data_IF_885071713296
#
_entry.id   IF_885071713296
#
_cell.length_a   1.000
_cell.length_b   1.000
_cell.length_c   1.000
_cell.angle_alpha   90.00
_cell.angle_beta   90.00
_cell.angle_gamma   90.00
#
_symmetry.space_group_name_H-M   'P 1'
#
loop_
_entity.id
_entity.type
_entity.pdbx_description
1 polymer ?
#
# COMPACT_ATOMS: atom_id res chain seq x y z
N UNK A 1 12.44 17.23 12.61
CA UNK A 1 11.67 16.16 11.99
C UNK A 1 11.98 15.78 10.49
N UNK A 2 11.93 14.53 10.12
CA UNK A 2 12.11 14.41 9.07
C UNK A 2 10.89 13.20 8.23
N UNK A 3 9.82 13.48 8.16
CA UNK A 3 8.96 12.56 7.67
C UNK A 3 8.35 14.11 6.55
N UNK A 4 8.24 13.33 5.17
CA UNK A 4 7.96 13.95 4.08
C UNK A 4 6.48 14.55 4.12
N UNK A 5 5.98 15.87 4.64
CA UNK A 5 4.82 16.64 4.97
C UNK A 5 4.52 17.48 3.62
N UNK A 6 3.14 16.94 3.05
CA UNK A 6 2.61 18.28 2.59
C UNK A 6 1.22 18.72 2.66
N UNK A 7 0.70 19.91 2.31
CA UNK A 7 -0.52 20.54 2.34
C UNK A 7 -1.46 20.11 0.76
N UNK A 8 -2.50 19.88 0.82
CA UNK A 8 -3.19 20.06 -0.68
C UNK A 8 -4.66 20.52 0.05
N UNK A 9 -5.57 21.33 -0.67
CA UNK A 9 -6.53 22.03 -0.57
C UNK A 9 -6.92 22.10 1.10
N UNK A 10 -6.19 22.43 2.05
CA UNK A 10 -5.89 22.91 3.06
C UNK A 10 -5.98 22.09 3.88
N UNK A 11 -5.77 20.40 3.41
CA UNK A 11 -5.72 19.23 4.18
C UNK A 11 -4.26 19.20 4.39
N UNK A 12 -3.76 18.49 5.90
CA UNK A 12 -2.18 17.93 5.53
C UNK A 12 -2.12 16.23 5.66
N UNK A 13 -1.20 15.87 4.33
CA UNK A 13 -1.20 14.79 4.60
C UNK A 13 0.03 14.53 4.33
N UNK A 14 0.91 13.30 4.93
CA UNK A 14 2.30 12.84 4.76
C UNK A 14 2.81 11.56 4.71
N UNK A 15 4.01 11.06 4.05
CA UNK A 15 4.68 9.90 4.61
C UNK A 15 5.34 9.77 5.95
N UNK A 16 5.17 8.14 6.49
CA UNK A 16 5.80 7.69 7.56
C UNK A 16 7.42 7.97 6.82
N UNK A 17 8.05 7.75 7.60
CA UNK A 17 9.68 7.60 7.94
C UNK A 17 10.18 6.77 6.68
N UNK A 18 9.61 5.56 7.30
CA UNK A 18 9.67 4.32 6.26
C UNK A 18 8.77 3.82 5.42
N UNK A 19 7.47 4.27 5.46
CA UNK A 19 6.67 4.16 4.83
C UNK A 19 6.02 2.29 4.82
N UNK A 20 4.24 2.62 4.70
CA UNK A 20 3.25 1.58 4.70
C UNK A 20 3.23 1.34 3.01
N UNK A 21 3.99 -0.22 2.70
CA UNK A 21 3.75 -0.66 1.57
C UNK A 21 2.67 -1.66 1.22
N UNK A 22 1.75 -1.24 0.41
CA UNK A 22 0.40 -2.43 -0.15
C UNK A 22 0.99 -2.47 -1.49
N UNK A 23 0.44 -4.13 -1.96
CA UNK A 23 0.59 -4.73 -3.38
C UNK A 23 -0.78 -5.59 -3.25
N UNK A 24 -1.58 -5.22 -4.33
CA UNK A 24 -2.45 -5.92 -4.51
C UNK A 24 -2.10 -7.03 -5.63
N UNK A 25 -3.04 -7.83 -5.47
CA UNK A 25 -2.57 -8.87 -6.83
C UNK A 25 -3.50 -8.43 -7.53
N UNK A 26 -3.02 -9.69 -9.01
CA UNK A 26 -3.77 -9.51 -10.15
C UNK A 26 -4.07 -10.76 -10.31
N UNK A 27 -5.78 -10.46 -10.39
CA UNK A 27 -6.56 -11.58 -10.69
C UNK A 27 -7.19 -11.97 -9.26
N UNK A 28 -7.42 -12.98 -9.25
CA UNK A 28 -8.23 -13.84 -7.38
C UNK A 28 -7.13 -14.39 -7.07
N UNK A 29 -7.24 -13.86 -5.88
CA UNK A 29 -6.19 -14.43 -4.85
C UNK A 29 -6.72 -16.03 -4.58
N UNK A 30 -7.90 -15.92 -4.46
CA UNK A 30 -8.42 -17.26 -4.00
C UNK A 30 -8.81 -18.10 -5.22
N UNK A 31 -7.94 -19.46 -5.43
CA UNK A 31 -7.91 -20.41 -6.89
C UNK A 31 -6.87 -20.28 -7.38
N UNK A 32 -5.89 -19.63 -7.07
CA UNK A 32 -3.83 -19.71 -7.68
C UNK A 32 -3.61 -19.14 -8.85
N UNK A 33 -4.71 -18.07 -9.76
CA UNK A 33 -4.60 -17.17 -10.83
C UNK A 33 -3.75 -16.00 -10.71
N UNK A 34 -3.53 -15.56 -9.22
CA UNK A 34 -3.27 -14.11 -8.85
C UNK A 34 -2.09 -14.33 -9.10
N UNK A 35 -1.10 -13.01 -9.90
CA UNK A 35 0.05 -12.53 -10.05
C UNK A 35 0.34 -11.53 -9.14
N UNK A 36 1.30 -11.39 -8.72
CA UNK A 36 1.98 -9.57 -7.92
C UNK A 36 1.79 -8.55 -8.59
N UNK A 37 0.91 -7.81 -8.06
CA UNK A 37 1.08 -6.78 -8.38
C UNK A 37 2.06 -5.56 -7.96
N UNK A 38 1.85 -4.11 -8.64
CA UNK A 38 3.61 -3.41 -8.35
C UNK A 38 2.81 -3.08 -6.78
N UNK A 39 4.20 -2.54 -5.99
CA UNK A 39 4.14 -2.13 -4.63
C UNK A 39 3.55 -0.55 -5.05
N UNK A 40 2.68 -0.09 -3.63
CA UNK A 40 2.31 1.84 -3.76
C UNK A 40 3.07 1.82 -2.50
N UNK A 41 3.33 2.74 -1.95
CA UNK A 41 3.07 3.69 -0.61
C UNK A 41 1.90 4.39 -0.46
N UNK A 42 1.63 4.09 1.01
CA UNK A 42 0.02 4.95 1.24
C UNK A 42 0.68 6.02 2.42
N UNK A 43 -0.25 6.95 2.30
CA UNK A 43 -0.01 8.35 3.24
C UNK A 43 -0.70 7.89 4.39
N UNK A 44 -0.49 9.17 4.86
CA UNK A 44 -1.20 8.97 6.02
C UNK A 44 -2.55 9.03 6.38
N UNK A 45 -3.20 10.25 5.02
CA UNK A 45 -3.94 10.46 4.67
C UNK A 45 -5.08 9.92 3.50
N UNK A 46 -4.09 8.21 3.32
CA UNK A 46 -4.79 7.00 2.36
C UNK A 46 -4.35 7.42 1.08
N UNK A 47 -3.82 8.69 0.70
CA UNK A 47 -3.54 8.35 -0.61
C UNK A 47 -2.44 7.77 -1.06
N UNK A 48 -2.56 7.17 -2.09
CA UNK A 48 -1.87 6.08 -2.95
C UNK A 48 -0.48 6.64 -3.85
N UNK A 49 0.34 6.39 -3.77
CA UNK A 49 1.76 6.94 -4.64
C UNK A 49 2.84 5.43 -5.03
N UNK A 50 3.65 5.37 -5.90
CA UNK A 50 4.47 4.96 -6.65
C UNK A 50 5.68 4.76 -5.45
N UNK A 51 6.50 3.75 -5.54
CA UNK A 51 7.50 3.77 -4.77
C UNK A 51 8.23 5.03 -4.41
N UNK A 52 9.18 5.46 -3.29
CA UNK A 52 10.20 6.36 -3.16
C UNK A 52 11.53 5.82 -4.31
N UNK A 53 12.39 6.09 -4.38
CA UNK A 53 13.75 5.59 -5.20
C UNK A 53 14.39 4.25 -4.34
N UNK A 54 14.58 4.69 -3.32
CA UNK A 54 15.00 4.15 -1.84
C UNK A 54 14.24 3.58 -0.61
N UNK A 55 14.13 2.84 0.43
CA UNK A 55 13.18 3.04 1.69
C UNK A 55 13.75 3.84 2.48
N UNK A 56 12.70 5.14 2.85
CA UNK A 56 13.24 5.88 3.68
C UNK A 56 13.95 7.41 3.36
N UNK A 57 13.53 7.10 1.87
CA UNK A 57 14.02 8.09 1.20
C UNK A 57 12.97 9.57 1.13
N UNK A 58 13.58 10.72 1.33
CA UNK A 58 12.42 12.03 1.35
C UNK A 58 11.73 11.92 0.28
N UNK A 59 12.16 12.36 -0.99
CA UNK A 59 11.30 12.21 -1.94
C UNK A 59 10.02 11.27 -2.03
N UNK A 60 9.19 11.85 -1.95
CA UNK A 60 7.75 10.78 -2.34
C UNK A 60 7.88 10.55 -3.78
N UNK A 61 6.99 9.60 -4.12
CA UNK A 61 6.45 8.99 -5.66
C UNK A 61 5.77 9.55 -5.79
N UNK A 62 5.35 9.27 -7.42
CA UNK A 62 4.47 9.46 -8.39
C UNK A 62 2.84 9.64 -7.81
N UNK A 63 1.98 10.32 -7.47
CA UNK A 63 0.52 10.05 -7.34
C UNK A 63 -0.14 8.92 -8.25
N UNK A 64 -0.81 7.97 -7.50
CA UNK A 64 -1.52 6.39 -8.48
C UNK A 64 -2.92 7.14 -8.36
N UNK A 65 -3.27 7.97 -8.79
CA UNK A 65 -4.87 8.28 -8.94
C UNK A 65 -5.87 7.58 -9.22
N UNK A 66 -5.29 6.27 -9.85
CA UNK A 66 -6.39 5.28 -10.30
C UNK A 66 -6.15 4.10 -9.59
N UNK A 67 -5.27 4.39 -8.22
CA UNK A 67 -5.41 3.19 -7.38
C UNK A 67 -6.15 4.02 -6.02
N UNK A 68 -6.33 2.69 -4.90
CA UNK A 68 -7.23 2.88 -3.74
C UNK A 68 -6.18 2.03 -2.58
N UNK A 69 -6.68 3.00 -1.42
CA UNK A 69 -5.85 2.16 -0.70
C UNK A 69 -6.73 0.71 0.24
N UNK A 70 -8.13 0.95 -0.27
CA UNK A 70 -9.32 -0.45 -0.03
C UNK A 70 -8.20 -1.67 0.14
N UNK A 71 -8.24 -2.23 0.63
CA UNK A 71 -7.70 -3.45 1.15
C UNK A 71 -8.63 -4.40 0.58
N UNK A 72 -8.17 -5.24 -0.73
CA UNK A 72 -8.88 -6.53 -1.24
C UNK A 72 -8.36 -7.95 -0.58
N UNK A 73 -8.90 -8.76 -0.54
CA UNK A 73 -8.60 -9.96 -0.82
C UNK A 73 -7.22 -10.30 -1.23
N UNK A 74 -6.22 -10.99 -0.24
CA UNK A 74 -4.82 -11.19 -0.93
C UNK A 74 -4.03 -10.11 -0.82
N UNK A 75 -4.08 -8.65 -0.21
CA UNK A 75 -3.09 -7.45 -0.52
C UNK A 75 -2.35 -8.16 0.47
N UNK A 76 -1.28 -7.82 0.55
CA UNK A 76 0.28 -7.95 1.47
C UNK A 76 0.11 -6.21 1.70
N UNK A 77 0.60 -6.40 3.10
CA UNK A 77 0.80 -5.07 3.47
C UNK A 77 2.35 -5.42 4.33
N UNK A 78 3.64 -3.81 4.04
CA UNK A 78 4.38 -4.48 4.13
C UNK A 78 4.45 -3.00 5.01
N UNK A 79 5.38 -3.67 6.41
CA UNK A 79 5.59 -2.29 7.50
C UNK A 79 6.67 -2.58 7.95
N UNK A 80 7.68 -2.66 7.20
CA UNK A 80 8.95 -2.56 7.13
C UNK A 80 10.17 -3.48 8.30
N UNK A 81 9.50 -4.57 8.26
CA UNK A 81 10.05 -5.70 9.32
C UNK A 81 9.63 -6.55 9.26
N UNK A 82 8.37 -6.81 8.52
CA UNK A 82 7.09 -7.88 8.82
C UNK A 82 6.33 -7.47 7.05
N UNK A 83 5.33 -8.69 6.69
CA UNK A 83 4.49 -8.39 6.02
C UNK A 83 3.49 -9.21 6.13
N UNK A 84 2.07 -8.62 5.89
CA UNK A 84 0.92 -9.39 6.77
C UNK A 84 0.08 -9.54 5.29
N UNK A 85 -0.69 -10.86 5.14
CA UNK A 85 -1.52 -10.80 4.53
C UNK A 85 -2.51 -10.67 4.63
N UNK A 86 -3.90 -9.73 4.42
CA UNK A 86 -4.69 -9.15 4.36
C UNK A 86 -5.88 -10.35 3.34
N UNK A 87 -6.84 -10.69 4.60
CA UNK A 87 -7.88 -11.70 4.34
C UNK A 87 -9.33 -11.17 4.37
N UNK A 88 -9.97 -10.89 3.66
CA UNK A 88 -11.63 -10.60 3.39
C UNK A 88 -11.88 -12.10 4.35
N UNK A 89 -13.23 -11.72 5.19
CA UNK A 89 -13.67 -12.72 5.64
C UNK A 89 -14.25 -14.14 5.24
N UNK A 90 -14.30 -13.91 3.81
CA UNK A 90 -14.75 -14.82 2.40
C UNK A 90 -13.62 -15.45 2.38
N UNK A 91 -12.45 -15.08 2.02
CA UNK A 91 -11.32 -15.28 1.21
C UNK A 91 -10.93 -16.39 2.72
N UNK A 92 -10.56 -15.88 4.04
CA UNK A 92 -10.54 -16.79 5.05
C UNK A 92 -11.32 -18.10 5.13
N UNK A 93 -12.51 -17.69 5.28
CA UNK A 93 -13.61 -19.16 4.88
C UNK A 93 -12.78 -20.27 4.20
N UNK A 94 -12.24 -19.88 3.33
CA UNK A 94 -12.28 -20.36 1.74
C UNK A 94 -10.72 -21.24 1.85
N UNK A 95 -9.81 -20.78 3.07
CA UNK A 95 -8.59 -20.97 2.81
C UNK A 95 -8.27 -21.95 3.68
N UNK A 96 -7.28 -22.62 3.29
CA UNK A 96 -7.02 -24.33 3.71
C UNK A 96 -7.19 -24.30 5.32
#
# INVERSE_FOLDING_TARGET
EKATKWTENHEIDGLTTNGVLIMHPRGDFCGGSATCGPWRETSVGGAVFSLRESRSAQQKGLPCQAETNVLRDGTMVDLCGATLLWRSAEGLKNSP
#
